data_IF_089923714781
#
_entry.id   IF_089923714781
#
_cell.length_a   1.000
_cell.length_b   1.000
_cell.length_c   1.000
_cell.angle_alpha   90.00
_cell.angle_beta   90.00
_cell.angle_gamma   90.00
#
_symmetry.space_group_name_H-M   'P 1'
#
loop_
_entity.id
_entity.type
_entity.pdbx_description
1 polymer ?
#
# COMPACT_ATOMS: atom_id res chain seq x y z
N UNK A 1 25.96 5.87 -9.93
CA UNK A 1 25.41 5.70 -8.75
C UNK A 1 23.91 6.80 -8.56
N UNK A 2 22.96 6.16 -9.39
CA UNK A 2 21.62 6.97 -9.55
C UNK A 2 20.24 5.73 -8.90
N UNK A 3 20.73 4.51 -8.12
CA UNK A 3 19.58 3.45 -7.90
C UNK A 3 19.57 3.57 -6.24
N UNK A 4 20.35 4.55 -5.28
CA UNK A 4 20.55 4.09 -3.73
C UNK A 4 19.26 5.31 -3.56
N UNK A 5 19.06 6.18 -3.85
CA UNK A 5 18.30 7.06 -3.45
C UNK A 5 16.52 6.36 -3.92
N UNK A 6 16.18 5.68 -4.73
CA UNK A 6 15.49 5.43 -5.23
C UNK A 6 14.66 4.71 -4.51
N UNK A 7 15.36 3.98 -3.40
CA UNK A 7 15.03 3.04 -2.80
C UNK A 7 15.21 3.61 -1.66
N UNK A 8 15.72 4.04 -0.81
CA UNK A 8 16.28 5.01 0.80
C UNK A 8 13.72 5.62 0.37
N UNK A 9 13.78 6.30 -1.36
CA UNK A 9 12.37 6.96 -0.80
C UNK A 9 11.65 6.05 -0.94
N UNK A 10 11.63 5.10 -1.84
CA UNK A 10 10.88 3.80 -1.71
C UNK A 10 10.24 3.02 -0.03
N UNK A 11 10.77 3.09 0.74
CA UNK A 11 10.92 2.78 2.03
C UNK A 11 10.26 4.20 2.79
N UNK A 12 10.40 4.77 2.52
CA UNK A 12 10.03 6.06 3.67
C UNK A 12 7.92 6.62 2.90
N UNK A 13 8.40 6.01 2.01
CA UNK A 13 6.65 6.17 1.62
C UNK A 13 5.89 5.23 1.87
N UNK A 14 6.42 4.25 2.21
CA UNK A 14 5.29 2.97 2.35
C UNK A 14 4.38 3.17 3.58
N UNK A 15 4.71 3.59 4.24
CA UNK A 15 3.73 3.94 5.73
C UNK A 15 3.10 5.21 5.54
N UNK A 16 3.18 5.98 4.84
CA UNK A 16 2.04 7.22 4.97
C UNK A 16 0.85 7.06 3.78
N UNK A 17 1.40 6.02 2.73
CA UNK A 17 0.64 5.16 1.93
C UNK A 17 -0.70 4.17 2.70
N UNK A 18 -0.20 3.58 3.19
CA UNK A 18 -0.58 2.19 4.21
C UNK A 18 -1.92 3.19 5.23
N UNK A 19 -1.22 4.37 5.90
CA UNK A 19 -1.71 5.07 6.82
C UNK A 19 -2.73 5.99 5.91
N UNK A 20 -2.98 6.12 4.99
CA UNK A 20 -4.07 6.45 4.28
C UNK A 20 -5.48 5.29 3.37
N UNK A 21 -4.85 4.31 3.24
CA UNK A 21 -5.96 2.94 3.24
C UNK A 21 -6.55 2.83 4.25
N UNK A 22 -8.20 2.79 4.10
CA UNK A 22 -9.10 2.25 4.60
C UNK A 22 -8.65 0.85 5.42
N UNK A 23 -9.69 0.92 7.03
CA UNK A 23 -9.08 -0.36 7.99
C UNK A 23 -9.63 -1.43 7.19
N UNK A 24 -10.77 -1.45 6.36
CA UNK A 24 -11.56 -2.25 5.67
C UNK A 24 -12.02 -1.91 4.29
N UNK A 25 -11.92 -1.26 3.98
CA UNK A 25 -12.50 -0.89 2.33
C UNK A 25 -14.08 -0.40 2.72
N UNK A 26 -14.36 -0.39 3.85
CA UNK A 26 -15.89 0.42 4.18
C UNK A 26 -15.85 2.10 4.22
N UNK A 27 -14.53 2.85 4.70
CA UNK A 27 -14.91 3.91 5.24
C UNK A 27 -15.20 4.78 3.97
N UNK A 28 -16.08 5.68 3.82
CA UNK A 28 -16.41 6.58 2.67
C UNK A 28 -14.89 7.71 1.93
N UNK A 29 -13.75 7.57 2.53
CA UNK A 29 -12.48 7.66 2.37
C UNK A 29 -11.61 7.48 2.68
N UNK A 30 -10.52 7.68 2.16
CA UNK A 30 -10.30 7.58 0.31
C UNK A 30 -11.29 7.30 -0.22
N UNK A 31 -11.29 8.03 -1.52
CA UNK A 31 -12.39 7.41 -2.66
C UNK A 31 -11.93 5.94 -3.45
N UNK A 32 -12.14 5.44 -3.92
CA UNK A 32 -12.10 4.12 -4.66
C UNK A 32 -10.75 4.04 -5.52
N UNK A 33 -10.98 5.09 -6.42
CA UNK A 33 -9.61 5.48 -7.22
C UNK A 33 -8.55 5.79 -6.43
N UNK A 34 -8.71 6.21 -5.18
CA UNK A 34 -7.12 6.87 -4.42
C UNK A 34 -6.95 5.36 -3.79
N UNK A 35 -8.01 4.69 -3.41
CA UNK A 35 -7.35 3.57 -2.79
C UNK A 35 -6.91 2.33 -4.11
N UNK A 36 -7.02 2.54 -5.12
CA UNK A 36 -6.54 1.65 -6.22
C UNK A 36 -5.09 2.03 -6.65
N UNK A 37 -5.26 3.02 -6.79
CA UNK A 37 -3.87 3.99 -6.87
C UNK A 37 -3.20 3.78 -5.84
N UNK A 38 -3.25 3.76 -4.59
CA UNK A 38 -2.43 3.69 -3.19
C UNK A 38 -2.12 2.15 -3.38
N UNK A 39 -2.88 1.02 -3.67
CA UNK A 39 -2.61 -0.32 -4.10
C UNK A 39 -1.53 -1.03 -5.19
N UNK A 40 -1.65 -0.10 -6.22
CA UNK A 40 -1.01 0.38 -7.39
C UNK A 40 0.40 0.66 -7.08
N UNK A 41 0.44 1.93 -6.48
CA UNK A 41 1.81 2.36 -5.78
C UNK A 41 2.49 1.09 -5.55
N UNK A 42 1.91 0.80 -3.93
CA UNK A 42 2.34 -0.54 -3.17
C UNK A 42 2.83 -1.74 -3.89
N UNK A 43 2.28 -1.85 -4.80
CA UNK A 43 2.37 -3.45 -5.84
C UNK A 43 3.33 -2.65 -6.67
N UNK A 44 3.95 -1.89 -7.48
CA UNK A 44 4.73 -1.30 -7.70
C UNK A 44 6.46 -1.31 -7.14
N UNK A 45 5.75 -0.99 -6.08
CA UNK A 45 6.95 -0.61 -4.42
C UNK A 45 7.61 -2.29 -4.33
N UNK A 46 6.82 -3.57 -4.14
CA UNK A 46 7.31 -4.91 -3.97
C UNK A 46 7.61 -5.46 -4.74
N UNK A 47 6.92 -4.84 -6.01
CA UNK A 47 7.99 -5.16 -7.59
C UNK A 47 9.21 -5.12 -7.39
N UNK A 48 9.83 -3.97 -7.41
CA UNK A 48 11.18 -3.39 -7.15
C UNK A 48 12.12 -3.78 -6.39
N UNK A 49 11.71 -4.01 -4.29
CA UNK A 49 12.08 -3.83 -4.06
C UNK A 49 11.91 -4.89 -2.07
N UNK A 50 11.90 -5.87 -2.26
CA UNK A 50 11.17 -6.61 -0.89
C UNK A 50 11.46 -6.43 0.61
N UNK A 51 12.54 -4.90 0.33
CA UNK A 51 12.57 -3.93 1.86
C UNK A 51 11.04 -3.10 1.87
N UNK A 52 10.21 -2.85 0.86
CA UNK A 52 9.42 -2.37 0.58
C UNK A 52 7.94 -3.48 1.04
N UNK A 53 8.05 -4.98 0.50
CA UNK A 53 7.10 -5.96 0.60
C UNK A 53 7.76 -6.52 3.13
N UNK A 54 8.42 -6.44 2.95
CA UNK A 54 8.75 -5.82 4.46
C UNK A 54 7.99 -5.21 5.47
N UNK A 55 8.24 -3.69 4.88
CA UNK A 55 7.82 -2.65 5.70
C UNK A 55 6.62 -2.84 5.52
N UNK A 56 5.90 -3.17 4.37
CA UNK A 56 4.11 -3.05 4.33
C UNK A 56 3.68 -4.36 4.96
N UNK A 57 4.45 -5.59 5.20
CA UNK A 57 4.14 -6.13 6.28
C UNK A 57 4.26 -5.77 7.84
N UNK A 58 5.22 -5.02 8.15
CA UNK A 58 5.64 -4.13 9.55
C UNK A 58 4.23 -3.37 9.59
N UNK A 59 3.77 -2.48 8.65
CA UNK A 59 2.70 -1.58 9.37
C UNK A 59 1.32 -2.06 8.89
N UNK A 60 1.19 -3.53 9.37
CA UNK A 60 -0.42 -3.78 8.73
C UNK A 60 -0.84 -3.77 7.48
N UNK A 61 0.11 -3.25 6.62
CA UNK A 61 -0.80 -3.30 5.20
C UNK A 61 -1.13 -4.38 4.70
N UNK A 62 -1.38 -5.70 5.13
CA UNK A 62 -1.60 -6.70 4.30
C UNK A 62 -3.09 -7.13 4.90
N UNK A 63 -3.29 -6.82 6.62
CA UNK A 63 -4.61 -6.76 6.32
C UNK A 63 -5.76 -5.93 6.03
N UNK A 64 -4.73 -4.23 5.89
CA UNK A 64 -5.54 -3.49 5.15
C UNK A 64 -5.93 -3.88 3.49
N UNK A 65 -4.85 -4.53 3.12
CA UNK A 65 -5.00 -4.95 1.68
C UNK A 65 -6.09 -6.14 0.97
N UNK A 66 -6.45 -7.03 2.15
CA UNK A 66 -7.14 -8.27 2.83
C UNK A 66 -8.31 -7.60 2.99
N UNK A 67 -8.67 -6.37 3.56
CA UNK A 67 -9.76 -5.94 4.13
C UNK A 67 -10.75 -5.27 2.93
N UNK A 68 -9.70 -4.52 1.89
CA UNK A 68 -10.52 -4.15 1.01
C UNK A 68 -10.58 -4.92 -0.20
N UNK A 69 -9.47 -6.10 -0.53
CA UNK A 69 -10.02 -6.90 -1.43
C UNK A 69 -11.72 -7.77 -0.87
N UNK A 70 -11.58 -8.09 0.64
CA UNK A 70 -13.37 -8.72 0.35
C UNK A 70 -13.98 -7.94 0.30
N UNK A 71 -13.96 -6.73 0.94
CA UNK A 71 -15.19 -5.86 0.45
C UNK A 71 -15.66 -5.76 -0.82
N UNK A 72 -14.20 -5.70 -1.81
CA UNK A 72 -15.30 -5.52 -3.21
C UNK A 72 -15.74 -6.72 -3.81
N UNK A 73 -14.53 -8.06 -3.25
CA UNK A 73 -15.18 -9.23 -4.10
C UNK A 73 -17.38 -9.37 -3.42
N UNK A 74 -17.35 -9.07 -2.48
CA UNK A 74 -18.63 -9.13 -1.26
C UNK A 74 -19.96 -8.76 -2.74
N UNK A 75 -19.79 -7.83 -3.57
CA UNK A 75 -20.56 -6.47 -4.10
C UNK A 75 -21.07 -7.18 -5.34
#
# INVERSE_FOLDING_TARGET
AHCSNSFVLATKVVNPLIAKLPADGRDKEPSSDVVVNICGALNNLVTSSMVAARDITYFDGLTKLLGIKTSHDSR
#
